data_IF_901741528716
#
_entry.id   IF_901741528716
#
_cell.length_a   1.000
_cell.length_b   1.000
_cell.length_c   1.000
_cell.angle_alpha   90.00
_cell.angle_beta   90.00
_cell.angle_gamma   90.00
#
_symmetry.space_group_name_H-M   'P 1'
#
loop_
_entity.id
_entity.type
_entity.pdbx_description
1 polymer ?
#
# COMPACT_ATOMS: atom_id res chain seq x y z
N UNK A 1 38.86 26.40 58.65
CA UNK A 1 38.61 25.64 58.14
C UNK A 1 37.29 25.22 57.74
N UNK A 2 36.78 25.70 56.34
CA UNK A 2 35.30 25.92 56.56
C UNK A 2 34.76 24.35 55.79
N UNK A 3 33.46 24.18 56.27
CA UNK A 3 32.65 22.77 56.34
C UNK A 3 32.53 22.87 54.55
N UNK A 4 32.55 22.01 54.25
CA UNK A 4 31.70 21.39 52.96
C UNK A 4 30.31 20.98 52.53
N UNK A 5 29.73 22.26 51.96
CA UNK A 5 28.15 21.79 52.11
C UNK A 5 27.58 20.39 50.97
N UNK A 6 26.94 19.97 52.04
CA UNK A 6 25.94 18.76 52.04
C UNK A 6 24.94 18.97 50.42
N UNK A 7 25.63 18.94 49.19
CA UNK A 7 24.43 18.94 48.19
C UNK A 7 23.68 17.57 47.87
N UNK A 8 22.52 17.75 48.44
CA UNK A 8 21.35 16.87 48.38
C UNK A 8 21.33 16.06 46.53
N UNK A 9 21.18 14.69 46.70
CA UNK A 9 20.83 13.98 45.72
C UNK A 9 19.38 14.33 45.07
N UNK A 10 19.67 14.82 43.97
CA UNK A 10 18.41 15.23 43.19
C UNK A 10 18.07 13.83 41.82
N UNK A 11 17.69 12.83 43.02
CA UNK A 11 17.87 11.41 42.24
C UNK A 11 16.26 12.02 40.62
N UNK A 12 16.79 12.48 39.57
CA UNK A 12 15.80 12.61 38.51
C UNK A 12 15.65 10.65 37.87
N UNK A 13 14.13 10.74 38.22
CA UNK A 13 13.40 9.85 37.65
C UNK A 13 13.75 10.05 35.97
N UNK A 14 14.42 9.47 35.20
CA UNK A 14 14.25 9.20 33.87
C UNK A 14 13.59 8.02 33.81
N UNK A 15 12.26 8.16 33.75
CA UNK A 15 11.29 8.18 32.63
C UNK A 15 12.07 7.15 31.58
N UNK A 16 12.69 5.69 31.42
CA UNK A 16 12.55 5.17 30.19
C UNK A 16 11.40 5.55 28.93
N UNK A 17 11.93 6.67 27.82
CA UNK A 17 10.05 6.74 27.03
C UNK A 17 10.75 5.48 26.15
N UNK A 18 9.91 4.47 26.66
CA UNK A 18 10.20 3.13 25.72
C UNK A 18 9.41 3.55 24.73
N UNK A 19 10.13 3.58 24.02
CA UNK A 19 9.95 3.04 22.03
C UNK A 19 9.45 1.44 22.03
N UNK A 20 8.28 1.85 22.17
CA UNK A 20 7.48 1.08 21.77
C UNK A 20 7.80 0.99 20.23
N UNK A 21 8.74 0.41 19.62
CA UNK A 21 8.68 -0.63 18.89
C UNK A 21 7.35 -1.42 18.81
N UNK A 22 6.49 -1.14 18.08
CA UNK A 22 5.26 -2.07 17.89
C UNK A 22 6.10 -2.67 16.87
N UNK A 23 6.25 -3.84 17.11
CA UNK A 23 6.36 -5.09 16.09
C UNK A 23 5.58 -5.10 15.25
N UNK A 24 6.05 -4.75 14.02
CA UNK A 24 4.64 -4.59 12.79
C UNK A 24 4.06 -6.54 13.01
N UNK A 25 2.89 -6.42 13.19
CA UNK A 25 2.01 -7.77 12.60
C UNK A 25 3.07 -8.30 11.67
N UNK A 26 3.69 -9.67 11.41
CA UNK A 26 4.11 -9.91 10.42
C UNK A 26 3.06 -10.14 9.58
N UNK A 27 2.78 -9.83 8.46
CA UNK A 27 1.99 -10.15 7.61
C UNK A 27 2.63 -10.05 6.49
N UNK A 28 3.55 -10.98 5.51
CA UNK A 28 4.10 -10.95 4.97
C UNK A 28 3.61 -11.83 4.26
N UNK A 29 3.13 -12.22 3.13
CA UNK A 29 2.76 -13.25 2.19
C UNK A 29 3.93 -14.07 2.02
N UNK A 30 3.77 -15.76 1.96
CA UNK A 30 5.42 -16.08 1.92
C UNK A 30 6.38 -16.37 2.47
N UNK A 31 6.00 -15.79 4.11
CA UNK A 31 7.29 -15.48 4.85
C UNK A 31 7.97 -16.71 5.14
N UNK A 32 7.66 -18.04 4.55
CA UNK A 32 8.48 -18.99 4.91
C UNK A 32 9.48 -18.74 3.72
N UNK A 33 9.74 -17.89 2.73
CA UNK A 33 11.03 -17.90 1.60
C UNK A 33 12.25 -18.29 2.49
N UNK A 34 13.14 -19.62 2.31
CA UNK A 34 14.41 -19.61 2.02
C UNK A 34 15.09 -19.29 0.90
N UNK A 35 16.07 -18.27 0.52
CA UNK A 35 16.46 -18.66 -0.55
C UNK A 35 17.55 -19.44 -1.00
N UNK A 36 17.15 -20.95 -2.29
CA UNK A 36 17.66 -22.13 -2.03
C UNK A 36 16.98 -22.70 -1.74
N UNK A 37 15.66 -23.05 -1.02
CA UNK A 37 15.00 -23.89 -0.58
C UNK A 37 14.26 -24.25 -1.82
N UNK A 38 13.55 -25.84 -1.65
CA UNK A 38 12.45 -26.37 -2.53
C UNK A 38 10.79 -25.37 -2.82
N UNK A 39 10.23 -25.08 -3.41
CA UNK A 39 9.27 -24.99 -3.11
C UNK A 39 8.01 -25.74 -2.88
N UNK A 40 7.65 -25.23 -1.64
CA UNK A 40 6.68 -26.17 -1.22
C UNK A 40 5.44 -25.40 -1.84
N UNK A 41 4.47 -26.16 -2.65
CA UNK A 41 2.74 -25.30 -2.67
C UNK A 41 2.13 -25.95 -1.88
N UNK A 42 1.06 -24.84 -1.34
CA UNK A 42 0.38 -25.59 -1.00
C UNK A 42 -0.97 -24.65 -0.85
N UNK A 43 -2.45 -25.12 -1.31
CA UNK A 43 -3.49 -24.64 -1.83
C UNK A 43 -4.42 -24.21 -0.49
N UNK A 44 -5.15 -22.75 -0.54
CA UNK A 44 -5.43 -22.58 0.36
C UNK A 44 -7.07 -22.63 0.18
N UNK A 45 -7.59 -23.42 1.24
CA UNK A 45 -9.28 -23.60 1.19
C UNK A 45 -10.42 -22.67 1.82
N UNK A 46 -11.26 -22.53 1.05
CA UNK A 46 -12.36 -21.47 2.35
C UNK A 46 -13.36 -22.47 2.35
N UNK A 47 -14.33 -22.21 2.92
CA UNK A 47 -15.88 -22.55 2.74
C UNK A 47 -16.30 -21.70 1.27
N UNK A 48 -17.03 -23.01 0.33
CA UNK A 48 -17.76 -22.13 -0.96
C UNK A 48 -18.72 -21.61 -0.63
N UNK A 49 -18.22 -20.05 -1.11
CA UNK A 49 -19.85 -19.14 -0.66
C UNK A 49 -19.76 -18.59 -1.98
N UNK A 50 -21.09 -18.01 -2.75
CA UNK A 50 -20.80 -17.29 -3.96
C UNK A 50 -20.36 -15.76 -3.57
N UNK A 51 -20.76 -15.24 -2.21
CA UNK A 51 -21.00 -13.85 -2.38
C UNK A 51 -19.61 -13.79 -2.04
N UNK A 52 -18.82 -14.28 -1.51
CA UNK A 52 -17.42 -14.25 -1.13
C UNK A 52 -16.24 -14.78 -2.30
N UNK A 53 -16.75 -15.57 -3.70
CA UNK A 53 -16.11 -15.86 -4.13
C UNK A 53 -16.38 -14.57 -5.51
N UNK A 54 -17.50 -13.43 -5.42
CA UNK A 54 -17.87 -12.34 -6.26
C UNK A 54 -17.23 -11.80 -5.38
N UNK A 55 -16.85 -11.21 -4.04
CA UNK A 55 -16.15 -10.26 -3.34
C UNK A 55 -14.74 -10.00 -3.95
N UNK A 56 -14.02 -11.39 -3.99
CA UNK A 56 -12.67 -11.88 -4.28
C UNK A 56 -12.44 -11.40 -5.73
N UNK A 57 -13.32 -11.50 -6.75
CA UNK A 57 -13.47 -11.13 -8.41
C UNK A 57 -13.10 -10.09 -8.17
N UNK A 58 -14.09 -9.19 -7.82
CA UNK A 58 -14.34 -7.96 -7.91
C UNK A 58 -13.23 -7.14 -7.34
N UNK A 59 -13.24 -7.44 -6.28
CA UNK A 59 -11.10 -7.13 -5.68
C UNK A 59 -10.29 -6.61 -6.64
N UNK A 60 -10.04 -8.27 -6.96
CA UNK A 60 -9.01 -8.62 -8.28
C UNK A 60 -8.99 -7.68 -9.72
N UNK A 61 -10.68 -7.36 -10.03
CA UNK A 61 -10.95 -7.01 -11.53
C UNK A 61 -10.60 -5.36 -10.87
N UNK A 62 -10.59 -4.89 -10.00
CA UNK A 62 -10.09 -3.36 -9.29
C UNK A 62 -8.82 -3.47 -9.76
N UNK A 63 -8.18 -4.44 -8.39
CA UNK A 63 -6.29 -4.37 -8.06
C UNK A 63 -5.66 -4.43 -8.99
N UNK A 64 -5.90 -5.47 -9.59
CA UNK A 64 -4.86 -5.77 -11.11
C UNK A 64 -4.67 -4.89 -12.11
N UNK A 65 -5.82 -4.15 -12.49
CA UNK A 65 -5.36 -2.99 -13.78
C UNK A 65 -4.86 -1.91 -12.91
N UNK A 66 -5.09 -1.61 -11.60
CA UNK A 66 -4.34 -0.38 -11.00
C UNK A 66 -3.23 -1.16 -10.49
N UNK A 67 -2.67 -2.23 -10.05
CA UNK A 67 -1.05 -2.44 -10.34
C UNK A 67 -0.38 -2.16 -11.63
N UNK A 68 -1.17 -2.55 -12.80
CA UNK A 68 -0.51 -2.48 -13.92
C UNK A 68 -0.64 -0.99 -14.34
N UNK A 69 -1.14 -0.31 -14.00
CA UNK A 69 -1.46 1.16 -13.90
C UNK A 69 0.38 1.99 -12.84
N UNK A 70 0.17 1.33 -11.78
CA UNK A 70 1.53 1.63 -11.30
C UNK A 70 2.41 1.29 -12.24
N UNK A 71 2.66 0.22 -12.80
CA UNK A 71 3.96 -0.61 -13.64
C UNK A 71 4.31 0.79 -14.75
N UNK A 72 3.10 1.06 -15.28
CA UNK A 72 3.10 2.21 -16.55
C UNK A 72 3.52 3.21 -16.32
N UNK A 73 3.27 4.49 -15.02
CA UNK A 73 3.73 5.31 -14.76
C UNK A 73 5.03 5.15 -13.82
N UNK A 74 5.60 4.13 -13.37
CA UNK A 74 7.28 3.71 -12.45
C UNK A 74 7.88 3.57 -14.36
N UNK A 75 7.78 2.92 -15.19
CA UNK A 75 8.62 3.09 -16.37
C UNK A 75 8.54 4.40 -17.11
N UNK A 76 7.62 4.65 -17.59
CA UNK A 76 7.75 6.24 -17.96
C UNK A 76 8.25 6.97 -17.30
N UNK A 77 8.31 7.37 -15.69
CA UNK A 77 9.23 7.94 -15.16
C UNK A 77 10.75 7.68 -15.12
N UNK A 78 11.08 6.46 -15.08
CA UNK A 78 12.33 6.01 -15.69
C UNK A 78 12.85 6.42 -16.60
N UNK A 79 11.86 6.16 -18.09
CA UNK A 79 12.19 6.28 -19.36
C UNK A 79 12.43 8.07 -19.26
N UNK A 80 12.20 8.82 -18.47
CA UNK A 80 12.37 10.20 -18.94
C UNK A 80 13.62 10.53 -18.27
N UNK A 81 14.47 11.47 -19.03
CA UNK A 81 16.08 12.07 -18.91
C UNK A 81 15.86 13.30 -17.62
N UNK A 82 14.98 13.27 -17.32
CA UNK A 82 14.56 14.54 -16.00
C UNK A 82 13.87 14.12 -14.52
N UNK A 83 13.74 12.56 -15.10
CA UNK A 83 13.69 11.66 -13.49
C UNK A 83 14.86 11.38 -13.25
N UNK A 84 15.38 12.66 -12.17
CA UNK A 84 17.26 13.10 -11.12
C UNK A 84 17.07 11.91 -9.79
N UNK A 85 15.47 12.15 -9.24
CA UNK A 85 15.67 12.06 -7.67
C UNK A 85 15.83 10.37 -7.60
N UNK A 86 17.50 10.23 -6.97
CA UNK A 86 18.07 9.14 -6.73
C UNK A 86 16.95 7.85 -6.28
N UNK A 87 16.80 8.41 -5.10
CA UNK A 87 15.36 8.08 -4.60
C UNK A 87 13.92 7.32 -5.55
N UNK A 88 13.52 7.98 -5.93
CA UNK A 88 12.57 7.64 -6.55
C UNK A 88 12.89 6.81 -7.84
N UNK A 89 13.68 7.29 -8.45
CA UNK A 89 14.31 6.17 -9.32
C UNK A 89 14.64 4.72 -8.75
N UNK A 90 15.27 4.57 -7.67
CA UNK A 90 15.06 3.40 -6.57
C UNK A 90 13.55 2.66 -6.58
N UNK A 91 12.78 3.55 -6.25
CA UNK A 91 11.18 3.21 -5.93
C UNK A 91 10.87 3.32 -6.74
N UNK A 92 10.83 3.49 -7.99
CA UNK A 92 10.06 3.46 -9.38
C UNK A 92 10.59 1.71 -9.75
N UNK A 93 11.86 1.37 -9.82
CA UNK A 93 12.10 -0.13 -10.19
C UNK A 93 12.14 -1.13 -8.86
N UNK A 94 11.67 -0.60 -7.42
CA UNK A 94 11.03 -1.43 -6.15
C UNK A 94 9.46 -1.77 -6.38
N UNK A 95 8.89 -0.68 -7.00
CA UNK A 95 7.39 -0.95 -7.68
C UNK A 95 6.91 -1.83 -8.90
N UNK A 96 8.32 -1.57 -9.58
CA UNK A 96 7.90 -2.42 -11.35
C UNK A 96 8.14 -4.04 -10.10
N UNK A 97 8.97 -4.43 -9.43
CA UNK A 97 9.37 -5.72 -9.05
C UNK A 97 8.35 -6.35 -8.64
N UNK A 98 7.71 -5.28 -7.27
CA UNK A 98 6.72 -6.10 -6.13
C UNK A 98 5.03 -6.22 -6.88
N UNK A 99 5.06 -4.73 -7.61
CA UNK A 99 3.81 -4.73 -8.09
C UNK A 99 3.87 -5.87 -8.74
N UNK A 100 5.18 -6.35 -10.10
CA UNK A 100 4.35 -6.93 -11.10
C UNK A 100 3.98 -9.09 -10.19
N UNK A 101 4.79 -8.80 -9.09
CA UNK A 101 4.71 -10.00 -8.16
C UNK A 101 3.27 -10.43 -8.06
N UNK A 102 2.70 -9.35 -6.80
CA UNK A 102 1.34 -8.98 -6.64
C UNK A 102 0.50 -9.32 -7.80
N UNK A 103 0.65 -8.85 -9.01
CA UNK A 103 -0.27 -8.76 -10.13
C UNK A 103 -0.38 -10.30 -10.20
N UNK A 104 0.91 -11.08 -10.60
CA UNK A 104 1.17 -12.83 -10.26
C UNK A 104 0.13 -13.91 -8.85
N UNK A 105 0.43 -13.06 -8.12
CA UNK A 105 -0.27 -13.22 -6.98
C UNK A 105 -2.15 -13.25 -7.59
N UNK A 106 -2.27 -12.11 -7.60
CA UNK A 106 -3.93 -11.59 -7.83
C UNK A 106 -4.30 -12.53 -9.39
N UNK A 107 -3.78 -12.62 -10.07
CA UNK A 107 -3.91 -13.87 -11.30
C UNK A 107 -4.04 -15.27 -10.92
N UNK A 108 -3.32 -15.23 -9.69
CA UNK A 108 -3.11 -16.94 -9.20
C UNK A 108 -4.44 -17.07 -8.52
N UNK A 109 -5.20 -16.43 -7.73
CA UNK A 109 -6.32 -16.05 -7.31
C UNK A 109 -7.23 -16.66 -7.67
N UNK A 110 -7.45 -15.71 -8.80
CA UNK A 110 -8.57 -15.61 -9.70
C UNK A 110 -8.42 -16.75 -10.22
N UNK A 111 -7.53 -17.58 -11.16
CA UNK A 111 -7.37 -18.67 -11.77
C UNK A 111 -8.09 -19.76 -10.43
N UNK A 112 -7.41 -19.87 -9.13
CA UNK A 112 -8.02 -21.07 -8.16
C UNK A 112 -9.74 -20.64 -7.91
N UNK A 113 -9.94 -19.31 -7.73
CA UNK A 113 -11.45 -19.20 -8.02
C UNK A 113 -12.33 -19.69 -9.04
N UNK A 114 -11.74 -19.92 -10.36
CA UNK A 114 -12.34 -20.09 -11.46
C UNK A 114 -12.51 -21.81 -11.19
N UNK A 115 -11.51 -22.49 -10.18
CA UNK A 115 -11.90 -24.02 -10.20
C UNK A 115 -13.04 -24.81 -9.68
N UNK A 116 -13.71 -25.47 -9.73
CA UNK A 116 -14.52 -26.46 -8.91
C UNK A 116 -14.31 -26.57 -7.50
N UNK A 117 -15.27 -26.09 -6.50
CA UNK A 117 -15.11 -26.47 -5.28
C UNK A 117 -14.81 -27.87 -5.19
N UNK A 118 -13.88 -28.60 -4.25
CA UNK A 118 -13.40 -29.69 -3.46
C UNK A 118 -15.13 -29.96 -2.86
N UNK A 119 -15.80 -31.15 -3.06
CA UNK A 119 -16.89 -31.50 -2.64
C UNK A 119 -16.66 -32.76 -1.59
N UNK A 120 -16.37 -32.60 0.08
CA UNK A 120 -16.45 -33.64 0.90
C UNK A 120 -17.40 -34.00 1.42
N UNK A 121 -17.62 -35.64 1.66
CA UNK A 121 -19.04 -36.19 2.40
C UNK A 121 -18.76 -37.09 3.43
N UNK A 122 -19.38 -36.82 4.29
CA UNK A 122 -19.34 -38.29 5.28
C UNK A 122 -20.91 -38.57 6.25
N UNK A 123 -21.92 -39.65 5.33
CA UNK A 123 -22.86 -39.57 5.77
C UNK A 123 -23.59 -38.51 4.63
N UNK A 124 -24.75 -38.12 5.92
CA UNK A 124 -25.61 -36.50 5.05
C UNK A 124 -25.01 -35.27 5.45
N UNK A 125 -23.32 -35.35 6.08
CA UNK A 125 -22.86 -34.31 6.22
C UNK A 125 -22.17 -33.84 4.67
N UNK A 126 -22.66 -33.02 4.06
CA UNK A 126 -21.27 -32.35 3.05
C UNK A 126 -20.94 -30.78 2.91
N UNK A 127 -19.82 -30.88 2.45
CA UNK A 127 -19.00 -29.15 2.46
C UNK A 127 -18.40 -29.02 1.13
N UNK A 128 -18.97 -27.96 0.62
CA UNK A 128 -17.88 -27.56 -0.56
C UNK A 128 -16.94 -26.46 -0.18
N UNK A 129 -15.29 -26.72 -0.30
CA UNK A 129 -14.22 -26.33 -0.31
C UNK A 129 -13.57 -25.66 -1.59
N UNK A 130 -14.06 -24.48 -1.53
CA UNK A 130 -13.18 -23.14 -2.72
C UNK A 130 -11.96 -23.20 -2.86
N UNK A 131 -10.80 -23.66 -3.69
CA UNK A 131 -9.28 -22.85 -3.95
C UNK A 131 -9.63 -21.74 -3.84
N UNK A 132 -8.59 -21.01 -3.19
CA UNK A 132 -8.74 -19.58 -2.72
C UNK A 132 -7.22 -18.79 -3.68
N UNK A 133 -6.56 -19.54 -3.07
CA UNK A 133 -5.03 -19.07 -3.26
C UNK A 133 -3.88 -20.44 -3.22
N UNK A 134 -2.91 -19.56 -3.58
CA UNK A 134 -1.08 -21.11 -3.80
C UNK A 134 -0.50 -20.30 -2.71
N UNK A 135 -0.11 -20.82 -2.33
CA UNK A 135 1.38 -20.70 -1.35
C UNK A 135 2.92 -21.17 -1.72
N UNK A 136 3.37 -20.43 -1.32
CA UNK A 136 4.77 -20.84 -1.97
C UNK A 136 5.26 -20.83 -3.40
N UNK A 137 4.29 -19.42 -3.84
CA UNK A 137 4.39 -19.36 -5.56
C UNK A 137 5.61 -17.68 -5.40
N UNK A 138 6.07 -17.86 -4.14
CA UNK A 138 7.53 -16.23 -4.39
C UNK A 138 8.51 -17.38 -4.27
N UNK A 139 8.52 -18.43 -3.41
CA UNK A 139 9.76 -19.59 -3.64
C UNK A 139 9.37 -20.01 -4.76
N UNK A 140 8.93 -20.51 -5.58
CA UNK A 140 8.41 -21.54 -6.76
C UNK A 140 9.35 -20.05 -8.24
N UNK A 141 9.04 -18.82 -7.98
CA UNK A 141 9.29 -17.82 -8.90
C UNK A 141 10.87 -17.51 -8.48
N UNK A 142 11.52 -17.73 -7.15
CA UNK A 142 12.68 -16.80 -6.85
C UNK A 142 12.36 -15.59 -6.76
N UNK A 143 11.32 -15.27 -6.10
CA UNK A 143 10.94 -13.51 -5.75
C UNK A 143 11.30 -13.09 -4.90
N UNK A 144 12.37 -12.02 -5.07
CA UNK A 144 12.84 -11.04 -3.95
C UNK A 144 12.49 -9.84 -3.68
N UNK A 145 11.73 -9.20 -3.00
CA UNK A 145 10.60 -7.82 -2.20
C UNK A 145 12.12 -7.38 -2.58
N UNK A 146 11.96 -6.14 -3.04
CA UNK A 146 12.62 -5.11 -3.33
C UNK A 146 12.50 -3.65 -2.17
N UNK A 147 13.34 -3.34 -1.01
CA UNK A 147 13.51 -2.86 -0.28
C UNK A 147 12.51 -1.62 -0.59
N UNK A 148 11.80 -0.52 -0.02
CA UNK A 148 11.35 0.71 0.08
C UNK A 148 12.99 1.38 0.19
N UNK A 149 13.06 2.34 -0.72
CA UNK A 149 14.49 3.13 -0.48
C UNK A 149 14.63 4.07 0.80
N UNK A 150 15.43 4.17 1.58
CA UNK A 150 15.67 4.84 2.81
C UNK A 150 15.68 6.33 3.06
N UNK A 151 14.81 7.21 3.62
CA UNK A 151 15.28 8.79 3.55
C UNK A 151 16.55 9.04 3.42
N UNK A 152 17.58 8.45 3.96
CA UNK A 152 19.09 8.74 3.61
C UNK A 152 19.27 8.94 1.63
N UNK A 153 18.25 7.74 1.06
CA UNK A 153 18.30 7.67 -0.28
C UNK A 153 17.92 8.86 -1.02
N UNK A 154 16.85 9.80 -0.35
CA UNK A 154 16.63 11.27 -0.96
C UNK A 154 17.48 12.29 -1.12
N UNK A 155 18.54 11.85 -0.60
CA UNK A 155 19.78 12.74 -1.03
C UNK A 155 20.09 12.94 -2.54
N UNK A 156 19.93 13.95 -3.65
CA UNK A 156 20.54 14.22 -4.63
C UNK A 156 19.46 15.57 -5.43
N UNK A 157 19.26 15.67 -6.79
CA UNK A 157 19.00 16.60 -7.33
C UNK A 157 17.22 15.86 -7.07
N UNK A 158 16.77 17.03 -7.39
CA UNK A 158 14.61 16.74 -7.48
C UNK A 158 14.60 17.77 -8.26
N UNK A 159 14.14 17.39 -9.41
CA UNK A 159 13.13 18.04 -10.47
C UNK A 159 12.05 18.09 -10.36
N UNK A 160 11.36 19.06 -11.43
CA UNK A 160 9.60 19.09 -11.52
C UNK A 160 9.25 18.10 -11.66
N UNK A 161 9.74 17.15 -12.86
CA UNK A 161 9.32 15.51 -13.72
C UNK A 161 9.39 14.68 -12.35
N UNK A 162 10.57 14.77 -11.40
CA UNK A 162 10.51 14.22 -9.74
C UNK A 162 9.37 14.00 -9.14
N UNK A 163 8.82 15.68 -8.86
CA UNK A 163 7.59 16.40 -8.36
C UNK A 163 6.36 15.92 -9.31
N UNK A 164 6.21 15.58 -10.18
CA UNK A 164 5.34 15.03 -10.76
C UNK A 164 4.90 13.38 -10.83
N UNK A 165 6.14 12.69 -11.08
CA UNK A 165 5.74 11.41 -10.68
C UNK A 165 5.15 11.29 -9.29
N UNK A 166 6.22 11.55 -8.08
CA UNK A 166 5.48 11.74 -6.73
C UNK A 166 4.12 11.89 -6.55
N UNK A 167 3.98 13.11 -7.17
CA UNK A 167 2.64 13.53 -6.73
C UNK A 167 1.61 12.58 -7.67
N UNK A 168 1.99 12.53 -8.48
CA UNK A 168 0.83 11.45 -9.41
C UNK A 168 0.61 10.06 -8.60
N UNK A 169 2.01 9.34 -8.30
CA UNK A 169 2.01 8.25 -7.80
C UNK A 169 1.82 7.73 -6.11
N UNK A 170 1.59 9.25 -5.60
CA UNK A 170 1.06 9.24 -4.14
C UNK A 170 -0.51 9.18 -4.36
N UNK A 171 -1.13 9.85 -5.31
CA UNK A 171 -2.81 9.58 -5.71
C UNK A 171 -3.05 8.39 -6.08
N UNK A 172 -1.89 7.66 -6.83
CA UNK A 172 -2.54 6.37 -7.76
C UNK A 172 -2.47 5.72 -6.28
N UNK A 173 -1.33 5.53 -5.02
CA UNK A 173 -1.16 4.50 -4.12
C UNK A 173 -1.78 4.77 -2.84
N UNK A 174 -2.52 6.15 -2.44
CA UNK A 174 -3.72 6.42 -1.62
C UNK A 174 -4.96 5.33 -2.59
N UNK A 175 -5.45 5.30 -3.76
CA UNK A 175 -6.78 4.81 -4.44
C UNK A 175 -6.41 3.32 -3.65
N UNK A 176 -5.24 2.64 -3.86
CA UNK A 176 -4.77 1.32 -3.39
C UNK A 176 -5.21 0.71 -1.71
N UNK A 177 -5.06 2.00 -0.82
CA UNK A 177 -4.80 1.70 0.68
C UNK A 177 -6.64 2.05 0.85
N UNK A 178 -7.17 2.35 -0.32
CA UNK A 178 -8.61 2.46 -0.02
C UNK A 178 -8.98 1.24 -0.36
N UNK A 179 -8.88 0.69 -1.27
CA UNK A 179 -9.75 -0.70 -1.94
C UNK A 179 -9.15 -1.35 -1.02
N UNK A 180 -8.21 -1.22 -0.70
CA UNK A 180 -7.53 -2.41 0.36
C UNK A 180 -8.11 -2.70 1.88
N UNK A 181 -8.55 -1.21 2.01
CA UNK A 181 -9.58 -0.95 3.61
C UNK A 181 -10.42 -1.66 3.16
N UNK A 182 -11.51 -1.38 2.16
CA UNK A 182 -12.67 -1.40 1.38
C UNK A 182 -12.51 -2.98 1.29
N UNK A 183 -11.85 -3.39 0.92
CA UNK A 183 -11.85 -5.36 0.90
C UNK A 183 -12.29 -5.72 2.51
N UNK A 184 -11.07 -5.19 3.16
CA UNK A 184 -11.02 -5.88 4.65
C UNK A 184 -11.75 -5.83 5.49
N UNK A 185 -13.08 -4.29 4.65
CA UNK A 185 -14.12 -4.27 5.92
C UNK A 185 -15.45 -5.32 5.35
N UNK A 186 -15.56 -5.63 3.72
CA UNK A 186 -16.30 -6.41 3.44
C UNK A 186 -16.72 -7.43 4.01
N UNK A 187 -17.96 -8.01 4.56
CA UNK A 187 -18.22 -9.18 5.50
C UNK A 187 -18.89 -9.94 4.52
N UNK A 188 -18.39 -10.27 3.19
CA UNK A 188 -18.32 -11.23 2.11
C UNK A 188 -16.97 -11.63 1.53
N UNK A 189 -16.52 -10.63 2.25
CA UNK A 189 -14.73 -10.62 1.40
C UNK A 189 -14.20 -12.17 3.07
N UNK A 190 -14.18 -12.94 2.50
CA UNK A 190 -13.09 -13.92 3.19
C UNK A 190 -12.06 -14.64 2.82
N UNK A 191 -10.71 -14.52 1.90
CA UNK A 191 -9.87 -14.71 0.94
C UNK A 191 -8.69 -13.99 2.55
N UNK A 192 -8.50 -14.94 3.22
CA UNK A 192 -7.54 -15.01 3.97
C UNK A 192 -6.23 -14.88 3.54
N UNK A 193 -6.02 -14.75 2.60
CA UNK A 193 -4.95 -14.83 1.81
C UNK A 193 -4.82 -13.18 1.02
N UNK A 194 -6.02 -12.73 0.32
CA UNK A 194 -6.27 -11.47 0.06
C UNK A 194 -6.14 -10.52 1.15
N UNK A 195 -6.40 -11.08 2.18
CA UNK A 195 -6.46 -9.95 3.56
C UNK A 195 -5.18 -9.69 3.89
N UNK A 196 -4.46 -10.83 4.14
CA UNK A 196 -2.86 -10.68 4.34
C UNK A 196 -1.96 -9.85 3.13
N UNK A 197 -2.64 -9.88 2.32
CA UNK A 197 -2.27 -9.12 0.81
C UNK A 197 -2.22 -7.62 0.99
N UNK A 198 -3.25 -7.50 1.03
CA UNK A 198 -3.89 -6.19 1.78
C UNK A 198 -3.04 -5.74 2.69
N UNK A 199 -3.11 -6.49 4.05
CA UNK A 199 -1.53 -5.52 5.16
C UNK A 199 -0.01 -5.15 4.50
N UNK A 200 0.02 -6.08 3.55
CA UNK A 200 1.61 -6.13 2.73
C UNK A 200 1.63 -4.94 2.11
N UNK A 201 0.32 -4.37 1.13
CA UNK A 201 -0.07 -2.90 0.23
C UNK A 201 -0.23 -1.92 0.90
N UNK A 202 -0.62 -2.18 2.33
CA UNK A 202 -0.84 -1.10 3.35
C UNK A 202 0.01 -0.39 3.68
N UNK A 203 1.00 -2.03 4.05
CA UNK A 203 2.42 -1.43 5.32
C UNK A 203 3.41 -0.39 3.83
N UNK A 204 3.46 -1.14 2.50
CA UNK A 204 4.54 -0.60 1.95
C UNK A 204 4.13 0.62 1.41
N UNK A 205 2.85 0.63 0.88
CA UNK A 205 2.69 1.91 -0.19
C UNK A 205 2.25 3.00 0.79
N UNK A 206 2.43 2.67 2.36
CA UNK A 206 2.48 3.84 3.14
C UNK A 206 3.58 4.62 3.27
N UNK A 207 4.57 3.60 3.19
CA UNK A 207 5.93 3.71 3.37
C UNK A 207 6.48 5.07 1.79
N UNK A 208 5.85 4.13 0.91
CA UNK A 208 6.01 4.42 -0.11
C UNK A 208 5.86 6.04 -0.42
N UNK A 209 4.62 6.18 -0.01
CA UNK A 209 3.89 7.98 0.38
C UNK A 209 4.62 8.54 0.85
N UNK A 210 5.27 8.19 2.08
CA UNK A 210 5.72 9.14 3.12
C UNK A 210 7.34 9.21 2.26
N UNK A 211 7.91 8.15 1.56
CA UNK A 211 9.19 8.81 0.94
C UNK A 211 8.58 9.98 -0.16
N UNK A 212 7.52 9.35 -0.72
CA UNK A 212 7.07 10.30 -2.11
C UNK A 212 6.97 12.04 -1.80
N UNK A 213 5.97 11.97 -0.29
CA UNK A 213 6.22 13.57 0.17
C UNK A 213 7.72 13.46 0.98
N UNK A 214 8.22 13.08 1.34
CA UNK A 214 9.56 13.43 1.98
C UNK A 214 10.94 14.27 0.43
N UNK A 215 10.85 13.28 -0.31
CA UNK A 215 11.52 13.96 -1.61
C UNK A 215 10.91 15.17 -2.62
N UNK A 216 9.64 15.54 -2.27
CA UNK A 216 8.81 16.41 -2.79
C UNK A 216 8.97 17.66 -2.17
N UNK A 217 9.19 17.73 -0.45
CA UNK A 217 9.21 18.58 0.25
C UNK A 217 11.12 18.72 0.42
N UNK A 218 12.47 17.99 -0.29
CA UNK A 218 13.35 18.76 -0.70
C UNK A 218 13.10 19.41 -2.48
N UNK A 219 12.55 19.62 -2.91
CA UNK A 219 12.27 20.28 -4.29
C UNK A 219 12.76 21.24 -3.99
N UNK A 220 13.89 22.01 -4.51
CA UNK A 220 14.13 23.69 -4.73
C UNK A 220 13.04 24.58 -5.06
N UNK A 221 12.13 23.94 -6.05
CA UNK A 221 11.17 25.01 -6.82
C UNK A 221 9.72 25.25 -5.95
N UNK A 222 8.91 25.74 -7.13
CA UNK A 222 7.64 25.75 -6.23
C UNK A 222 6.91 24.35 -6.41
N UNK A 223 6.91 23.61 -5.36
CA UNK A 223 6.33 22.24 -5.75
C UNK A 223 4.83 22.52 -5.33
N UNK A 224 4.35 23.61 -5.35
CA UNK A 224 2.87 23.84 -5.51
C UNK A 224 2.49 24.03 -6.60
N UNK A 225 3.21 24.48 -7.64
CA UNK A 225 3.15 24.96 -8.60
C UNK A 225 3.35 23.68 -10.19
N UNK A 226 3.95 22.76 -9.22
CA UNK A 226 3.77 21.72 -10.55
C UNK A 226 3.05 20.55 -10.52
N UNK A 227 2.23 20.83 -11.57
CA UNK A 227 0.62 20.61 -12.11
C UNK A 227 1.57 18.85 -12.58
N UNK A 228 0.19 17.58 -11.76
CA UNK A 228 0.16 16.57 -12.87
C UNK A 228 -1.04 16.37 -13.41
N UNK A 229 -0.81 15.99 -14.55
CA UNK A 229 -1.97 15.92 -15.85
C UNK A 229 -2.69 14.74 -15.65
N UNK A 230 -4.02 14.11 -15.32
CA UNK A 230 -4.48 13.32 -14.89
C UNK A 230 -4.35 12.00 -16.17
N UNK A 231 -3.79 12.17 -17.42
CA UNK A 231 -3.16 11.47 -18.69
C UNK A 231 -1.66 10.31 -17.52
N UNK A 232 -1.53 11.01 -16.92
CA UNK A 232 0.04 10.39 -16.24
C UNK A 232 -0.46 9.28 -15.12
N UNK A 233 -1.79 9.24 -14.43
CA UNK A 233 -2.30 8.42 -13.46
C UNK A 233 -3.52 6.79 -14.88
N UNK A 234 -2.39 5.96 -14.51
CA UNK A 234 -2.75 4.87 -15.03
C UNK A 234 -3.25 4.20 -14.49
N UNK A 235 -4.35 2.84 -14.62
CA UNK A 235 -5.34 2.02 -13.62
C UNK A 235 -6.25 2.64 -12.74
N UNK A 236 -6.71 3.92 -12.76
CA UNK A 236 -7.78 4.60 -11.89
C UNK A 236 -9.20 4.15 -12.90
N UNK A 237 -9.30 3.36 -13.84
CA UNK A 237 -10.47 3.17 -14.63
C UNK A 237 -11.45 2.09 -13.92
N UNK A 238 -13.02 2.12 -14.03
CA UNK A 238 -14.06 1.45 -12.83
C UNK A 238 -14.04 1.59 -11.59
N UNK A 239 -12.82 2.55 -11.07
CA UNK A 239 -12.40 2.79 -9.44
C UNK A 239 -13.98 3.37 -9.01
N UNK A 240 -14.87 3.39 -9.74
CA UNK A 240 -16.25 4.44 -9.35
C UNK A 240 -17.17 3.51 -8.78
N UNK A 241 -17.20 1.98 -9.11
CA UNK A 241 -18.32 1.47 -8.47
C UNK A 241 -17.47 0.44 -7.18
N UNK A 242 -16.31 0.46 -6.98
CA UNK A 242 -15.90 -0.09 -5.78
C UNK A 242 -16.03 0.69 -4.47
N UNK A 243 -17.15 0.32 -3.52
CA UNK A 243 -17.71 1.77 -2.36
C UNK A 243 -15.84 1.92 -1.71
N UNK A 244 -15.60 3.11 -1.66
CA UNK A 244 -14.89 3.85 -1.14
C UNK A 244 -15.20 4.47 -0.49
N UNK A 245 -15.15 4.02 1.08
CA UNK A 245 -15.86 4.78 2.43
C UNK A 245 -15.10 6.32 2.00
N UNK A 246 -16.48 6.88 2.80
CA UNK A 246 -16.58 8.20 2.39
C UNK A 246 -15.97 9.41 2.67
N UNK A 247 -15.04 9.09 3.73
CA UNK A 247 -13.95 9.72 4.16
C UNK A 247 -12.52 11.08 3.49
N UNK A 248 -12.83 10.47 2.32
CA UNK A 248 -12.25 11.55 1.22
C UNK A 248 -13.04 12.98 0.28
N UNK A 249 -14.01 12.87 1.13
CA UNK A 249 -14.77 13.87 0.41
C UNK A 249 -15.12 15.35 1.28
N UNK A 250 -14.32 15.25 2.13
CA UNK A 250 -14.03 15.99 3.00
C UNK A 250 -13.03 17.60 3.49
N UNK A 251 -11.86 17.36 2.27
CA UNK A 251 -10.78 18.55 2.00
C UNK A 251 -11.00 19.25 1.15
N UNK A 252 -12.02 19.24 0.09
CA UNK A 252 -12.27 20.57 -0.82
C UNK A 252 -13.48 20.71 -0.81
N UNK A 253 -13.60 22.06 0.43
CA UNK A 253 -14.80 23.19 0.18
C UNK A 253 -14.26 24.11 1.40
N UNK A 254 -12.90 24.92 1.49
CA UNK A 254 -12.91 25.77 2.01
C UNK A 254 -12.57 27.29 1.06
N UNK A 255 -13.60 28.34 0.73
CA UNK A 255 -13.01 29.46 0.30
C UNK A 255 -13.55 29.91 1.53
N UNK A 256 -12.79 30.83 2.40
CA UNK A 256 -12.42 32.07 2.03
C UNK A 256 -12.83 33.45 2.67
N UNK A 257 -12.64 33.94 3.55
CA UNK A 257 -13.29 34.99 4.80
C UNK A 257 -13.89 36.08 3.70
N UNK A 258 -14.76 36.30 4.41
CA UNK A 258 -15.57 37.68 4.42
C UNK A 258 -15.65 38.28 5.42
N UNK A 259 -15.39 39.44 5.59
CA UNK A 259 -15.46 40.71 6.33
C UNK A 259 -16.56 41.45 6.95
N UNK A 260 -16.66 42.15 7.82
CA UNK A 260 -17.64 41.66 8.90
C UNK A 260 -18.94 43.13 8.71
N UNK A 261 -20.16 42.82 8.91
CA UNK A 261 -21.36 43.61 8.68
C UNK A 261 -21.77 44.71 10.00
N UNK A 262 -21.13 45.72 9.71
CA UNK A 262 -22.37 46.66 10.54
C UNK A 262 -23.75 47.07 10.67
N UNK A 263 -24.11 46.69 11.89
CA UNK A 263 -25.69 47.26 12.10
C UNK A 263 -25.81 48.12 13.34
N UNK A 264 -25.95 49.02 12.85
CA UNK A 264 -26.76 50.03 13.82
C UNK A 264 -28.15 49.54 14.12
N UNK A 265 -28.57 49.67 15.25
CA UNK A 265 -29.94 49.85 16.04
C UNK A 265 -30.38 50.26 17.40
N UNK A 266 -30.41 51.15 17.91
CA UNK A 266 -31.02 51.87 18.96
C UNK A 266 -30.07 51.51 20.11
#
# INVERSE_FOLDING_TARGET
>A
MRPLPKMLAALGLLAPLGLLAALPARAAIEEGYVPGGAPVLSTWYGRADEAARQADRDYIRGMRPHHAGALTMARDYLADPEARSPALRRLAEAIIRNQSFEIGLLDDVARNLDQPPLVLGVGAFRMALQPMATEGVAQRQGFMRSPIPGVLDAAGPVTARDVQFAKGMTIHHQAALDMARAYQTNPAARNGFLALMNVDIVTDQSQEIALMRTVTAAYRGDAAAVQVDPSMIHGMEGMHGMAVPAEAKREKMKPGAAAPHAHHHH
#
